data_IF_537312341718
#
_entry.id   IF_537312341718
#
_cell.length_a   1.000
_cell.length_b   1.000
_cell.length_c   1.000
_cell.angle_alpha   90.00
_cell.angle_beta   90.00
_cell.angle_gamma   90.00
#
_symmetry.space_group_name_H-M   'P 1'
#
loop_
_entity.id
_entity.type
_entity.pdbx_description
1 polymer ?
#
# COMPACT_ATOMS: atom_id res chain seq x y z
N UNK A 1 -34.32 22.69 -23.65
CA UNK A 1 -33.15 22.22 -23.76
C UNK A 1 -32.27 23.17 -22.57
N UNK A 2 -31.86 22.82 -21.41
CA UNK A 2 -31.02 23.16 -20.20
C UNK A 2 -29.29 23.14 -21.02
N UNK A 3 -29.55 24.60 -21.10
CA UNK A 3 -27.91 25.10 -21.42
C UNK A 3 -26.75 25.19 -20.72
N UNK A 4 -25.96 24.42 -20.83
CA UNK A 4 -24.70 23.65 -20.01
C UNK A 4 -24.37 25.84 -19.76
N UNK A 5 -23.90 26.06 -18.24
CA UNK A 5 -23.44 27.02 -17.90
C UNK A 5 -22.27 27.35 -17.81
N UNK A 6 -21.57 28.15 -16.90
CA UNK A 6 -19.83 28.18 -16.66
C UNK A 6 -20.00 26.96 -15.84
N UNK A 7 -20.70 26.84 -14.54
CA UNK A 7 -20.38 26.24 -13.37
C UNK A 7 -20.48 24.59 -14.13
N UNK A 8 -20.98 24.27 -15.00
CA UNK A 8 -20.79 23.48 -16.05
C UNK A 8 -19.60 22.95 -16.31
N UNK A 9 -19.15 24.02 -16.95
CA UNK A 9 -18.10 23.64 -17.52
C UNK A 9 -16.73 23.45 -16.47
N UNK A 10 -16.74 24.35 -15.28
CA UNK A 10 -15.86 23.70 -13.90
C UNK A 10 -15.94 22.17 -14.41
N UNK A 11 -17.21 22.05 -13.90
CA UNK A 11 -17.18 20.23 -13.55
C UNK A 11 -16.48 19.45 -14.98
N UNK A 12 -16.44 19.57 -15.83
CA UNK A 12 -16.39 19.10 -17.32
C UNK A 12 -15.12 19.63 -17.39
N UNK A 13 -14.48 20.69 -16.87
CA UNK A 13 -13.01 20.80 -16.52
C UNK A 13 -11.77 19.74 -15.89
N UNK A 14 -12.46 19.46 -15.55
CA UNK A 14 -11.49 17.81 -15.03
C UNK A 14 -10.81 16.97 -16.01
N UNK A 15 -11.60 16.78 -17.29
CA UNK A 15 -11.30 15.95 -18.29
C UNK A 15 -10.45 16.66 -19.84
N UNK A 16 -9.61 18.16 -19.14
CA UNK A 16 -9.57 19.32 -19.56
C UNK A 16 -7.73 19.07 -18.99
N UNK A 17 -6.32 18.86 -19.97
CA UNK A 17 -5.32 18.41 -19.77
C UNK A 17 -4.32 19.42 -19.45
N UNK A 18 -4.73 20.25 -20.28
CA UNK A 18 -3.42 21.37 -21.14
C UNK A 18 -4.22 22.97 -20.22
N UNK A 19 -3.23 23.75 -20.06
CA UNK A 19 -3.53 25.26 -20.59
C UNK A 19 -4.00 25.56 -21.73
N UNK A 20 -3.89 24.92 -23.21
CA UNK A 20 -4.10 25.35 -24.04
C UNK A 20 -5.94 25.25 -24.34
N UNK A 21 -6.44 23.98 -23.53
CA UNK A 21 -7.67 23.17 -23.65
C UNK A 21 -8.53 24.42 -22.97
N UNK A 22 -7.93 24.99 -21.82
CA UNK A 22 -9.08 26.21 -21.19
C UNK A 22 -8.93 27.24 -22.25
N UNK A 23 -7.71 27.45 -23.05
CA UNK A 23 -7.82 28.76 -23.51
C UNK A 23 -8.42 28.32 -24.57
N UNK A 24 -8.34 27.29 -25.26
CA UNK A 24 -8.96 27.14 -26.93
C UNK A 24 -10.99 27.25 -26.19
N UNK A 25 -11.67 26.48 -24.99
CA UNK A 25 -12.68 26.85 -24.44
C UNK A 25 -13.18 27.99 -24.60
N UNK A 26 -12.13 29.10 -24.10
CA UNK A 26 -13.33 30.33 -23.85
C UNK A 26 -12.82 31.03 -24.65
N UNK A 27 -12.10 30.99 -25.82
CA UNK A 27 -11.73 31.40 -27.56
C UNK A 27 -12.48 31.06 -28.29
N UNK A 28 -13.09 29.36 -28.21
CA UNK A 28 -13.96 29.17 -29.26
C UNK A 28 -15.65 29.93 -28.87
N UNK A 29 -15.91 29.52 -27.65
CA UNK A 29 -16.58 29.47 -27.12
C UNK A 29 -17.15 30.79 -26.47
N UNK A 30 -17.79 31.67 -26.99
CA UNK A 30 -17.41 33.15 -26.05
C UNK A 30 -19.00 33.16 -24.99
N UNK A 31 -19.52 32.35 -24.55
CA UNK A 31 -20.43 32.45 -23.64
C UNK A 31 -19.20 31.83 -22.21
N UNK A 32 -17.96 31.02 -22.29
CA UNK A 32 -17.21 30.22 -21.23
C UNK A 32 -15.99 31.93 -21.68
N UNK A 33 -16.15 32.46 -21.66
CA UNK A 33 -15.02 33.95 -21.53
C UNK A 33 -15.14 34.07 -19.94
N UNK A 34 -13.82 34.22 -19.76
CA UNK A 34 -13.75 34.41 -17.90
C UNK A 34 -14.10 33.45 -17.06
N UNK A 35 -13.77 32.08 -17.16
CA UNK A 35 -14.31 31.18 -16.86
C UNK A 35 -13.31 30.70 -16.05
N UNK A 36 -12.05 30.79 -16.26
CA UNK A 36 -11.03 30.51 -15.79
C UNK A 36 -10.64 31.90 -14.25
N UNK A 37 -11.36 32.50 -14.38
CA UNK A 37 -11.92 33.41 -13.33
C UNK A 37 -12.25 32.49 -12.12
N UNK A 38 -13.29 31.26 -12.48
CA UNK A 38 -13.97 30.73 -11.16
C UNK A 38 -13.66 29.74 -10.43
N UNK A 39 -12.46 29.82 -10.90
CA UNK A 39 -11.51 28.79 -9.98
C UNK A 39 -10.77 28.98 -8.85
N UNK A 40 -11.22 28.58 -7.58
CA UNK A 40 -10.47 29.02 -6.37
C UNK A 40 -9.66 28.12 -6.09
N UNK A 41 -9.44 27.03 -7.10
CA UNK A 41 -7.87 25.80 -6.94
C UNK A 41 -7.82 25.64 -7.97
N UNK A 42 -6.19 25.11 -8.78
CA UNK A 42 -5.77 24.87 -9.53
C UNK A 42 -6.71 23.93 -10.57
N UNK A 43 -7.06 23.62 -11.48
CA UNK A 43 -7.55 22.34 -12.14
C UNK A 43 -6.64 21.35 -12.48
N UNK A 44 -5.23 21.92 -12.71
CA UNK A 44 -4.19 21.23 -13.38
C UNK A 44 -2.92 21.89 -13.30
N UNK A 45 -1.61 20.83 -13.28
CA UNK A 45 -0.54 21.84 -12.88
C UNK A 45 -0.33 22.90 -13.51
N UNK A 46 0.10 23.83 -12.35
CA UNK A 46 0.47 25.40 -13.21
C UNK A 46 1.96 25.39 -12.88
N UNK A 47 2.73 26.17 -13.32
CA UNK A 47 3.59 27.05 -13.46
C UNK A 47 3.81 28.27 -13.26
N UNK A 48 4.99 29.41 -13.05
CA UNK A 48 4.93 30.57 -13.26
C UNK A 48 4.32 31.40 -14.35
N UNK A 49 4.16 30.67 -15.64
CA UNK A 49 3.47 31.31 -16.55
C UNK A 49 2.27 31.22 -17.11
N UNK A 50 1.80 29.53 -16.10
CA UNK A 50 0.42 29.10 -17.05
C UNK A 50 -0.33 30.01 -15.32
N UNK A 51 0.40 30.17 -13.65
CA UNK A 51 -0.48 30.99 -13.00
C UNK A 51 -1.82 32.13 -12.93
N UNK A 52 -0.79 32.83 -13.85
CA UNK A 52 -1.95 34.32 -14.55
C UNK A 52 -3.50 33.77 -14.95
N UNK A 53 -3.19 32.51 -15.85
CA UNK A 53 -4.67 32.55 -16.10
C UNK A 53 -5.68 31.95 -15.22
N UNK A 54 -5.25 32.08 -13.81
CA UNK A 54 -6.49 31.24 -13.05
C UNK A 54 -6.35 32.64 -11.72
N UNK A 55 -6.72 33.69 -11.69
CA UNK A 55 -6.01 34.86 -10.78
C UNK A 55 -6.23 34.81 -9.32
N UNK A 56 -7.57 34.13 -9.38
CA UNK A 56 -8.51 33.35 -8.22
C UNK A 56 -8.18 32.52 -7.10
N UNK A 57 -7.27 31.95 -7.76
CA UNK A 57 -6.82 29.88 -6.75
C UNK A 57 -6.40 31.06 -5.39
N UNK A 58 -6.99 30.35 -4.81
CA UNK A 58 -6.80 30.48 -3.47
C UNK A 58 -6.00 28.94 -2.55
N UNK A 59 -6.54 27.72 -3.44
CA UNK A 59 -5.78 26.46 -2.95
C UNK A 59 -4.97 25.93 -3.69
N UNK A 60 -3.81 25.59 -3.53
CA UNK A 60 -2.70 25.27 -4.93
C UNK A 60 -2.67 23.51 -4.35
N UNK A 61 -3.42 23.02 -5.04
CA UNK A 61 -2.83 21.45 -5.41
C UNK A 61 -1.63 21.21 -5.75
N UNK A 62 -0.93 20.19 -5.33
CA UNK A 62 0.25 20.11 -6.18
C UNK A 62 0.07 18.03 -5.80
N UNK A 63 -0.15 17.81 -7.74
CA UNK A 63 -0.48 16.16 -7.79
C UNK A 63 1.11 15.46 -7.76
N UNK A 64 2.14 16.24 -8.32
CA UNK A 64 3.33 15.45 -8.27
C UNK A 64 4.64 16.49 -7.76
N UNK A 65 5.37 15.44 -7.08
CA UNK A 65 7.04 15.90 -6.35
C UNK A 65 7.50 17.71 -7.18
N UNK A 66 7.31 17.08 -8.49
CA UNK A 66 7.94 17.95 -9.83
C UNK A 66 6.77 19.75 -10.13
N UNK A 67 6.04 19.57 -9.29
CA UNK A 67 4.73 20.65 -9.27
C UNK A 67 5.74 21.69 -8.94
N UNK A 68 5.59 22.72 -9.66
CA UNK A 68 6.02 24.34 -9.39
C UNK A 68 5.36 24.75 -7.38
N UNK A 69 5.56 24.80 -6.24
CA UNK A 69 5.23 25.35 -5.05
C UNK A 69 5.38 27.10 -5.20
N UNK A 70 5.68 27.71 -6.09
CA UNK A 70 5.74 29.24 -6.31
C UNK A 70 6.43 29.58 -4.93
N UNK A 71 7.94 29.11 -4.17
CA UNK A 71 8.45 29.68 -3.27
C UNK A 71 7.79 29.01 -2.00
N UNK A 72 6.92 28.05 -1.82
CA UNK A 72 6.08 27.76 -0.58
C UNK A 72 7.12 26.39 -0.15
N UNK A 73 8.46 26.08 -0.31
CA UNK A 73 8.98 25.03 -0.23
C UNK A 73 9.12 23.92 0.94
N UNK A 74 8.24 23.20 0.88
CA UNK A 74 8.03 21.93 2.13
C UNK A 74 8.99 20.85 2.28
N UNK A 75 9.32 20.56 1.23
CA UNK A 75 10.31 19.50 1.19
C UNK A 75 11.46 19.51 0.35
N UNK A 76 12.36 20.70 1.09
CA UNK A 76 13.77 21.05 1.36
C UNK A 76 14.34 20.90 2.42
N UNK A 77 14.77 19.57 2.56
CA UNK A 77 15.86 19.04 4.20
C UNK A 77 16.56 20.41 3.77
N UNK A 78 16.80 21.23 5.63
CA UNK A 78 17.76 22.32 5.85
C UNK A 78 19.53 21.67 5.92
N UNK A 79 19.45 20.44 5.37
CA UNK A 79 20.80 19.59 5.32
C UNK A 79 21.36 19.56 4.03
N UNK A 80 20.59 20.36 2.74
CA UNK A 80 21.11 19.91 1.65
C UNK A 80 20.96 21.46 1.15
N UNK A 81 22.83 22.31 1.07
CA UNK A 81 23.05 23.46 0.96
C UNK A 81 23.41 22.79 -0.75
N UNK A 82 22.00 23.04 -1.50
CA UNK A 82 22.09 23.01 -2.92
C UNK A 82 21.82 23.94 -3.46
N UNK A 83 22.82 25.18 -3.83
CA UNK A 83 23.25 26.51 -4.23
C UNK A 83 22.03 25.87 -5.56
N UNK A 84 21.04 26.62 -5.43
CA UNK A 84 19.94 26.65 -6.76
C UNK A 84 20.46 28.44 -6.66
N UNK A 85 21.38 28.68 -7.90
CA UNK A 85 21.58 30.19 -8.67
C UNK A 85 20.54 30.33 -8.39
N UNK A 86 20.15 31.91 -8.12
CA UNK A 86 19.28 32.83 -8.84
C UNK A 86 18.50 32.65 -10.15
N UNK A 87 17.35 31.74 -9.99
CA UNK A 87 16.21 32.39 -10.56
C UNK A 87 15.21 32.71 -9.64
N UNK A 88 14.83 33.56 -9.88
CA UNK A 88 13.47 34.29 -10.12
C UNK A 88 12.19 33.87 -10.20
N UNK A 89 12.04 32.64 -8.96
CA UNK A 89 11.06 32.02 -8.81
C UNK A 89 10.10 32.68 -8.41
N UNK A 90 8.73 33.23 -9.19
CA UNK A 90 7.39 33.72 -8.47
C UNK A 90 7.09 33.37 -7.15
N UNK A 91 7.02 34.14 -6.26
CA UNK A 91 6.65 33.76 -4.75
C UNK A 91 5.06 34.20 -4.75
N UNK A 92 4.20 33.30 -5.10
CA UNK A 92 2.75 33.39 -4.58
C UNK A 92 2.57 32.82 -3.20
N UNK A 93 1.91 33.44 -2.36
CA UNK A 93 1.12 32.90 -0.81
C UNK A 93 -0.35 32.26 -1.52
N UNK A 94 -0.56 31.22 -1.07
CA UNK A 94 -2.47 30.36 -1.25
C UNK A 94 -2.72 30.99 0.08
N UNK A 95 -4.02 30.50 0.22
CA UNK A 95 -4.74 30.48 1.72
C UNK A 95 -4.31 28.83 1.84
N UNK A 96 -4.25 27.82 1.11
CA UNK A 96 -4.05 26.40 1.96
C UNK A 96 -3.16 26.18 0.01
N UNK A 97 -2.35 24.78 0.63
CA UNK A 97 -1.96 24.14 -0.20
C UNK A 97 -2.49 22.48 0.35
N UNK A 98 -2.48 21.78 -0.55
CA UNK A 98 -2.63 20.50 -1.04
C UNK A 98 -1.94 19.52 -1.47
N UNK A 99 -1.10 18.81 -0.88
CA UNK A 99 -0.06 17.87 -1.39
C UNK A 99 -1.00 16.33 -1.60
N UNK A 100 -1.15 16.07 -3.35
CA UNK A 100 -1.43 14.76 -3.11
C UNK A 100 -0.52 13.56 -3.20
N UNK A 101 0.49 13.71 -3.91
CA UNK A 101 1.91 12.74 -3.44
C UNK A 101 2.42 12.34 -2.50
N UNK A 102 2.85 10.85 -2.54
CA UNK A 102 3.70 10.40 -1.08
C UNK A 102 4.64 10.80 -0.10
N UNK A 103 4.45 11.58 1.12
CA UNK A 103 5.50 11.89 1.62
C UNK A 103 5.72 12.05 2.78
N UNK A 104 6.93 11.85 3.60
CA UNK A 104 7.35 10.92 4.66
C UNK A 104 6.92 11.68 5.89
N UNK A 105 6.36 11.08 6.67
CA UNK A 105 5.87 12.17 8.33
C UNK A 105 6.80 12.90 8.86
N UNK A 106 8.34 12.71 9.03
CA UNK A 106 9.01 14.12 9.21
C UNK A 106 8.87 15.41 8.47
N UNK A 107 8.70 14.76 7.24
CA UNK A 107 8.02 16.74 6.42
C UNK A 107 6.80 16.23 6.42
N UNK A 108 5.80 16.26 7.01
CA UNK A 108 4.18 16.34 7.74
C UNK A 108 5.01 17.40 9.46
N UNK A 109 5.76 16.48 10.17
CA UNK A 109 6.05 17.30 11.16
C UNK A 109 6.65 18.57 10.93
N UNK A 110 7.55 18.88 10.32
CA UNK A 110 8.19 20.01 10.53
C UNK A 110 7.59 21.10 9.58
N UNK A 111 6.58 20.50 9.26
CA UNK A 111 5.42 21.50 8.33
C UNK A 111 3.91 21.68 8.81
N UNK A 112 4.01 21.33 10.07
CA UNK A 112 2.87 21.23 11.13
C UNK A 112 1.61 22.31 11.10
N UNK A 113 2.41 23.74 11.10
CA UNK A 113 1.82 25.28 11.83
C UNK A 113 1.90 25.59 10.65
N UNK A 114 1.81 25.00 9.30
CA UNK A 114 1.78 25.69 8.19
C UNK A 114 0.66 25.07 7.85
N UNK A 115 -0.33 25.85 6.35
CA UNK A 115 -1.47 26.01 5.73
C UNK A 115 -1.48 24.62 4.74
N UNK A 116 -0.82 23.66 4.72
CA UNK A 116 -0.35 22.56 3.90
C UNK A 116 -1.09 21.37 4.67
N UNK A 117 -1.76 20.84 3.71
CA UNK A 117 -2.84 19.59 4.11
C UNK A 117 -1.64 18.42 3.08
N UNK A 118 -1.31 17.54 3.66
CA UNK A 118 -0.54 16.29 3.34
C UNK A 118 -1.81 14.99 3.01
N UNK A 119 -2.00 14.24 1.80
CA UNK A 119 -3.19 13.17 1.85
C UNK A 119 -2.40 11.93 1.79
N UNK A 120 -1.29 11.58 1.17
CA UNK A 120 -0.35 10.52 1.27
C UNK A 120 0.50 10.49 1.85
N UNK A 121 0.63 10.30 3.40
CA UNK A 121 1.63 10.22 4.41
C UNK A 121 2.26 9.01 4.72
N UNK A 122 3.60 8.56 4.38
CA UNK A 122 4.38 7.49 4.30
C UNK A 122 5.13 7.37 5.81
N UNK A 123 4.96 6.93 6.51
CA UNK A 123 5.75 6.36 7.65
C UNK A 123 7.08 5.61 7.52
N UNK A 124 8.44 6.00 7.41
CA UNK A 124 9.41 5.60 6.74
C UNK A 124 10.09 4.45 8.49
N UNK A 125 11.34 4.24 7.46
CA UNK A 125 12.37 3.52 8.76
C UNK A 125 12.88 4.93 9.61
N UNK A 126 13.64 5.86 8.83
CA UNK A 126 13.90 7.32 9.17
C UNK A 126 12.83 8.08 10.03
N UNK A 127 11.43 7.86 9.99
CA UNK A 127 10.67 8.54 10.77
C UNK A 127 10.60 7.67 12.06
N UNK A 128 10.76 6.25 12.04
CA UNK A 128 10.73 5.44 13.12
C UNK A 128 12.12 5.56 14.45
N UNK A 129 13.50 5.69 12.91
CA UNK A 129 14.63 6.07 13.90
C UNK A 129 14.32 7.12 15.14
N UNK A 130 13.59 8.66 14.69
CA UNK A 130 13.56 9.41 14.86
C UNK A 130 12.21 9.70 16.00
N UNK A 131 10.79 9.02 15.71
CA UNK A 131 9.88 9.27 16.56
C UNK A 131 9.11 7.82 17.60
N UNK A 132 9.56 6.90 16.74
CA UNK A 132 9.62 5.66 17.59
C UNK A 132 8.96 4.71 17.06
N UNK A 133 8.16 3.36 17.63
CA UNK A 133 7.56 2.89 17.04
C UNK A 133 5.92 3.77 16.88
N UNK A 134 5.78 4.46 17.54
CA UNK A 134 3.92 5.33 17.85
C UNK A 134 3.83 5.86 16.52
N UNK A 135 3.18 4.74 15.20
CA UNK A 135 2.74 5.45 14.26
C UNK A 135 1.71 6.59 14.19
N UNK A 136 1.66 8.03 13.92
CA UNK A 136 0.92 8.64 14.21
C UNK A 136 -0.54 8.42 12.77
N UNK A 137 -1.74 8.63 13.64
CA UNK A 137 -2.99 8.70 12.62
C UNK A 137 -3.23 9.34 11.63
N UNK A 138 -2.48 10.19 11.14
CA UNK A 138 -2.68 10.86 9.90
C UNK A 138 -1.87 9.92 8.65
N UNK A 139 -0.99 9.00 8.87
CA UNK A 139 -0.24 8.14 8.61
C UNK A 139 -1.14 6.88 7.35
N UNK A 140 -0.95 6.99 6.60
CA UNK A 140 -1.86 6.40 5.22
C UNK A 140 -1.07 5.03 4.70
N UNK A 141 0.48 5.16 5.00
CA UNK A 141 1.08 3.79 4.51
C UNK A 141 2.52 3.53 5.60
N UNK A 142 2.90 2.43 5.83
CA UNK A 142 4.06 2.06 6.54
C UNK A 142 5.39 1.50 5.59
N UNK A 143 6.30 2.47 5.27
CA UNK A 143 6.96 2.17 4.27
C UNK A 143 7.97 0.82 4.53
N UNK A 144 8.79 0.74 3.17
CA UNK A 144 9.50 -0.66 3.16
C UNK A 144 10.71 -0.35 4.20
N UNK A 145 10.95 -1.58 4.87
CA UNK A 145 12.02 -1.79 5.82
C UNK A 145 11.60 -1.36 7.38
N UNK A 146 10.49 -0.48 7.25
CA UNK A 146 10.00 0.24 8.28
C UNK A 146 10.63 -0.39 9.94
N UNK A 147 10.42 -1.33 10.12
CA UNK A 147 10.56 -2.19 11.17
C UNK A 147 11.34 -3.33 10.71
N UNK A 148 12.52 -3.59 10.00
CA UNK A 148 13.47 -4.60 9.56
C UNK A 148 14.48 -4.24 10.94
N UNK A 149 14.37 -5.48 11.29
CA UNK A 149 15.58 -6.06 12.33
C UNK A 149 15.11 -5.79 13.78
N UNK A 150 13.89 -5.22 13.58
CA UNK A 150 13.74 -4.42 15.27
C UNK A 150 13.51 -5.65 16.15
N UNK A 151 14.51 -6.21 16.57
CA UNK A 151 14.37 -7.27 17.52
C UNK A 151 13.76 -7.31 18.76
N UNK A 152 13.72 -6.08 19.27
CA UNK A 152 13.32 -5.64 20.53
C UNK A 152 11.52 -5.53 20.19
N UNK A 153 11.10 -5.22 19.15
CA UNK A 153 9.55 -4.90 18.81
C UNK A 153 8.58 -6.61 19.13
N UNK A 154 8.04 -6.04 20.82
CA UNK A 154 7.12 -7.12 21.20
C UNK A 154 5.80 -7.00 20.29
N UNK A 155 4.91 -5.95 19.83
CA UNK A 155 4.23 -5.47 19.12
C UNK A 155 4.07 -4.21 18.54
N UNK A 156 3.31 -3.61 18.02
CA UNK A 156 3.07 -2.22 16.92
C UNK A 156 1.73 -1.86 17.09
N UNK A 157 1.48 -1.04 17.24
CA UNK A 157 0.22 -0.84 17.04
C UNK A 157 -0.40 -0.03 15.76
N UNK A 158 -1.36 -0.61 14.86
CA UNK A 158 -1.41 -0.06 13.11
C UNK A 158 -2.57 1.06 13.45
N UNK A 159 -2.31 2.30 13.12
CA UNK A 159 -3.56 2.80 12.76
C UNK A 159 -4.45 2.66 11.64
N UNK A 160 -5.85 2.80 12.22
CA UNK A 160 -6.55 2.40 11.25
C UNK A 160 -6.85 3.49 9.40
N UNK A 161 -5.81 4.46 9.92
CA UNK A 161 -5.93 5.15 8.87
C UNK A 161 -4.97 4.62 7.28
N UNK A 162 -4.29 3.39 8.10
CA UNK A 162 -3.36 2.75 7.41
C UNK A 162 -3.94 2.28 6.18
N UNK A 163 -3.71 1.87 5.21
CA UNK A 163 -3.84 1.61 3.84
C UNK A 163 -3.27 0.36 3.53
N UNK A 164 -1.76 0.40 3.77
CA UNK A 164 -0.87 -0.82 2.77
C UNK A 164 0.20 -0.28 4.03
N UNK A 165 1.01 -2.05 3.78
CA UNK A 165 1.93 -2.26 4.82
C UNK A 165 3.51 -2.88 3.61
N UNK A 166 4.84 -1.68 3.65
CA UNK A 166 5.86 -2.07 2.46
C UNK A 166 6.40 -3.42 2.60
N UNK A 167 7.19 -3.47 1.72
CA UNK A 167 8.24 -4.84 1.98
C UNK A 167 9.59 -4.62 2.35
N UNK A 168 9.63 -5.79 3.36
CA UNK A 168 10.44 -5.96 4.57
C UNK A 168 9.58 -5.32 5.73
N UNK A 169 8.63 -4.75 5.83
CA UNK A 169 8.62 -3.86 7.15
C UNK A 169 8.78 -4.13 8.39
N UNK A 170 8.38 -5.60 8.29
CA UNK A 170 8.65 -6.85 9.92
C UNK A 170 9.65 -7.11 9.76
N UNK A 171 10.43 -7.39 8.61
CA UNK A 171 11.44 -8.67 8.45
C UNK A 171 12.29 -8.74 9.33
N UNK A 172 12.48 -9.89 10.19
CA UNK A 172 13.47 -10.00 11.14
C UNK A 172 13.15 -9.62 12.48
N UNK A 173 11.79 -8.77 12.38
CA UNK A 173 11.27 -8.52 14.16
C UNK A 173 11.09 -9.68 15.01
N UNK A 174 12.31 -10.29 15.53
CA UNK A 174 12.06 -11.72 16.35
C UNK A 174 11.54 -11.86 17.52
N UNK A 175 11.21 -10.84 17.99
CA UNK A 175 10.19 -10.54 19.25
C UNK A 175 8.91 -10.36 19.06
N UNK A 176 8.42 -9.87 17.70
CA UNK A 176 7.27 -9.87 17.81
C UNK A 176 6.11 -10.98 17.82
N UNK A 177 5.23 -10.73 18.57
CA UNK A 177 4.68 -12.00 19.11
C UNK A 177 3.05 -11.85 18.56
N UNK A 178 2.39 -10.53 18.41
CA UNK A 178 1.30 -10.65 17.60
C UNK A 178 1.01 -8.97 16.76
N UNK A 179 1.05 -9.25 15.89
CA UNK A 179 0.46 -8.20 14.95
C UNK A 179 -0.88 -7.72 14.65
N UNK A 180 -2.00 -6.85 15.12
CA UNK A 180 -3.13 -6.50 14.52
C UNK A 180 -3.23 -5.71 13.56
N UNK A 181 -3.47 -6.11 12.14
CA UNK A 181 -3.47 -5.85 10.98
C UNK A 181 -4.85 -4.73 10.68
N UNK A 182 -5.10 -3.68 10.23
CA UNK A 182 -6.24 -2.50 10.10
C UNK A 182 -7.19 -2.96 9.04
N UNK A 183 -8.43 -2.86 9.37
CA UNK A 183 -9.36 -3.49 8.46
C UNK A 183 -9.58 -2.39 7.04
N UNK A 184 -8.47 -1.42 7.08
CA UNK A 184 -8.24 -0.68 6.07
C UNK A 184 -7.46 -1.12 5.45
N UNK A 185 -6.19 -2.16 5.55
CA UNK A 185 -5.25 -2.53 4.60
C UNK A 185 -5.68 -3.66 3.33
N UNK A 186 -5.47 -2.89 2.72
CA UNK A 186 -5.49 -3.70 1.00
C UNK A 186 -4.67 -4.80 0.53
N UNK A 187 -3.31 -4.66 1.23
CA UNK A 187 -2.02 -5.11 0.44
C UNK A 187 -1.00 -4.97 1.69
N UNK A 188 0.11 -6.16 1.64
CA UNK A 188 0.96 -6.80 2.29
C UNK A 188 2.27 -7.04 1.61
N UNK A 189 3.26 -6.39 1.52
CA UNK A 189 4.22 -6.38 0.79
C UNK A 189 5.31 -7.63 1.04
N UNK A 190 5.84 -8.25 0.17
CA UNK A 190 7.09 -9.44 -0.09
C UNK A 190 7.64 -9.53 1.56
N UNK A 191 8.01 -10.51 1.64
CA UNK A 191 8.78 -10.44 2.84
C UNK A 191 8.55 -9.67 4.31
N UNK A 192 7.36 -9.07 4.26
CA UNK A 192 7.00 -8.60 5.28
C UNK A 192 6.85 -8.67 6.89
N UNK A 193 6.19 -10.20 7.24
CA UNK A 193 6.90 -10.95 8.25
C UNK A 193 8.06 -12.04 8.67
N UNK A 194 8.67 -11.75 7.24
CA UNK A 194 9.45 -13.05 7.03
C UNK A 194 10.75 -13.00 8.03
N UNK A 195 10.81 -13.82 9.30
CA UNK A 195 11.65 -14.40 10.28
C UNK A 195 11.01 -13.54 11.34
N UNK A 196 9.89 -13.47 11.44
CA UNK A 196 9.12 -13.22 13.11
C UNK A 196 9.13 -14.21 13.55
N UNK A 197 9.70 -14.57 14.10
CA UNK A 197 10.31 -16.29 14.69
C UNK A 197 8.83 -16.36 15.76
N UNK A 198 8.89 -14.94 16.63
CA UNK A 198 8.09 -15.37 17.84
C UNK A 198 6.49 -15.18 17.60
N UNK A 199 6.49 -14.83 16.02
CA UNK A 199 5.00 -14.67 15.52
C UNK A 199 3.96 -15.77 15.99
N UNK A 200 3.42 -16.15 16.34
CA UNK A 200 2.20 -17.23 17.33
C UNK A 200 1.20 -17.20 16.52
N UNK A 201 0.54 -16.00 16.47
CA UNK A 201 -1.04 -15.80 15.94
C UNK A 201 -1.08 -14.45 14.53
N UNK A 202 -2.11 -14.43 13.49
CA UNK A 202 -1.64 -13.14 12.67
C UNK A 202 -3.49 -13.34 12.38
N UNK A 203 -3.93 -12.28 12.56
CA UNK A 203 -5.58 -12.04 11.69
C UNK A 203 -5.29 -10.94 10.47
N UNK A 204 -5.59 -11.23 9.26
CA UNK A 204 -5.20 -10.94 7.93
C UNK A 204 -6.85 -10.50 7.05
N UNK A 205 -7.26 -9.50 7.92
CA UNK A 205 -8.29 -8.37 7.34
C UNK A 205 -8.57 -8.85 6.09
N UNK A 206 -10.20 -8.84 6.05
CA UNK A 206 -10.84 -9.07 4.77
C UNK A 206 -10.66 -8.16 4.11
N UNK A 207 -10.50 -6.87 3.83
CA UNK A 207 -9.66 -5.73 2.80
C UNK A 207 -8.81 -6.37 2.27
N UNK A 208 -7.76 -7.08 2.35
CA UNK A 208 -6.60 -7.30 1.85
C UNK A 208 -6.51 -8.39 0.78
N UNK A 209 -6.46 -7.96 -0.37
CA UNK A 209 -6.59 -8.61 -1.67
C UNK A 209 -4.92 -9.43 -2.28
N UNK A 210 -4.01 -9.19 -1.29
CA UNK A 210 -2.83 -9.66 -2.14
C UNK A 210 -1.78 -9.38 -1.04
N UNK A 211 -1.52 -11.02 -0.46
CA UNK A 211 -0.20 -11.04 0.26
C UNK A 211 1.34 -11.43 -0.97
N UNK A 212 2.32 -10.67 0.02
CA UNK A 212 3.27 -10.89 -0.89
C UNK A 212 4.33 -11.81 -1.06
N UNK A 213 5.21 -11.89 -1.64
CA UNK A 213 6.03 -13.65 -1.60
C UNK A 213 7.10 -13.88 -0.66
N UNK A 214 7.26 -14.70 -0.20
CA UNK A 214 8.04 -15.05 1.00
C UNK A 214 7.43 -14.14 2.93
N UNK A 215 6.07 -13.59 2.55
CA UNK A 215 5.32 -12.84 3.54
C UNK A 215 5.77 -13.24 4.96
N UNK A 216 5.59 -14.85 5.23
CA UNK A 216 5.46 -14.67 6.71
C UNK A 216 6.64 -16.74 6.57
N UNK A 217 7.59 -16.25 5.54
CA UNK A 217 8.85 -16.90 5.53
C UNK A 217 9.81 -17.26 7.33
N UNK A 218 9.74 -18.32 7.62
CA UNK A 218 10.26 -18.90 8.93
C UNK A 218 9.83 -18.11 9.90
N UNK A 219 8.17 -17.96 9.72
CA UNK A 219 7.63 -17.62 10.92
C UNK A 219 7.69 -18.83 11.80
N UNK A 220 8.50 -19.16 12.28
CA UNK A 220 8.26 -20.63 13.02
C UNK A 220 7.31 -21.06 14.47
N UNK A 221 7.03 -20.11 15.23
CA UNK A 221 6.13 -19.99 16.01
C UNK A 221 4.82 -19.77 15.59
N UNK A 222 4.45 -19.80 14.38
CA UNK A 222 3.23 -19.33 14.05
C UNK A 222 2.06 -20.75 14.16
N UNK A 223 1.39 -20.61 14.25
CA UNK A 223 0.59 -21.94 14.53
C UNK A 223 -0.58 -22.21 13.65
N UNK A 224 -1.76 -21.03 13.69
CA UNK A 224 -2.87 -21.35 13.05
C UNK A 224 -2.99 -20.11 11.99
N UNK A 225 -3.14 -19.67 10.57
CA UNK A 225 -3.49 -18.58 9.63
C UNK A 225 -5.16 -18.60 9.23
N UNK A 226 -5.73 -17.70 9.33
CA UNK A 226 -6.76 -18.02 8.21
C UNK A 226 -6.65 -16.77 6.68
N UNK A 227 -6.73 -17.43 5.71
CA UNK A 227 -7.00 -16.33 4.40
C UNK A 227 -7.92 -15.79 4.33
N UNK A 228 -8.58 -14.81 4.17
CA UNK A 228 -9.67 -14.36 4.03
C UNK A 228 -10.16 -14.28 2.86
N UNK A 229 -11.48 -14.67 2.44
CA UNK A 229 -12.23 -14.03 1.13
C UNK A 229 -12.37 -13.40 -0.18
N UNK A 230 -11.38 -12.46 0.15
CA UNK A 230 -11.53 -11.33 -0.84
C UNK A 230 -9.56 -11.28 -1.26
N UNK A 231 -8.61 -12.03 -0.67
CA UNK A 231 -7.21 -12.58 -1.29
C UNK A 231 -7.08 -13.10 -2.29
N UNK A 232 -6.49 -13.11 -3.60
CA UNK A 232 -7.04 -12.93 -5.19
C UNK A 232 -5.32 -14.06 -5.36
N UNK A 233 -4.31 -13.35 -4.16
CA UNK A 233 -3.04 -14.11 -4.67
C UNK A 233 -2.63 -14.12 -3.20
N UNK A 234 -1.81 -15.67 -2.90
CA UNK A 234 -0.73 -15.52 -2.03
C UNK A 234 0.61 -16.35 -2.90
N UNK A 235 1.32 -15.16 -2.56
CA UNK A 235 3.04 -15.15 -3.26
C UNK A 235 3.74 -16.37 -2.88
N UNK A 236 5.04 -16.91 -3.63
CA UNK A 236 5.66 -18.02 -3.21
C UNK A 236 6.10 -17.73 -1.98
N UNK A 237 6.22 -18.84 -1.29
CA UNK A 237 6.91 -19.56 -0.19
C UNK A 237 6.39 -18.80 0.68
N UNK A 238 5.26 -18.32 0.74
CA UNK A 238 4.30 -17.42 1.65
C UNK A 238 4.22 -17.78 3.06
N UNK A 239 4.18 -19.00 3.06
CA UNK A 239 4.41 -19.61 4.77
C UNK A 239 5.59 -20.84 4.34
N UNK A 240 6.64 -21.02 4.02
CA UNK A 240 7.63 -21.88 3.97
C UNK A 240 8.34 -21.99 5.49
N UNK A 241 8.42 -23.05 5.65
CA UNK A 241 9.61 -23.33 6.79
C UNK A 241 8.66 -22.79 7.95
N UNK A 242 7.12 -22.19 8.04
CA UNK A 242 6.45 -21.95 9.44
C UNK A 242 5.97 -23.44 10.09
N UNK A 243 7.14 -24.15 10.89
CA UNK A 243 7.22 -25.33 11.35
C UNK A 243 6.30 -25.53 12.30
N UNK A 244 5.61 -24.76 13.42
CA UNK A 244 4.51 -25.47 13.84
C UNK A 244 3.48 -24.53 13.39
N UNK A 245 3.31 -24.14 12.28
CA UNK A 245 1.87 -24.34 11.05
C UNK A 245 1.24 -25.41 11.59
N UNK A 246 -0.28 -25.64 12.15
CA UNK A 246 -0.93 -26.99 12.17
C UNK A 246 -2.15 -26.86 11.55
N UNK A 247 -2.66 -25.50 11.54
CA UNK A 247 -3.85 -25.58 10.92
C UNK A 247 -3.77 -23.90 9.63
N UNK A 248 -4.51 -24.26 8.74
CA UNK A 248 -4.50 -23.37 7.25
C UNK A 248 -6.03 -23.23 7.01
N UNK A 249 -6.71 -22.01 7.00
CA UNK A 249 -7.84 -21.96 6.51
C UNK A 249 -7.69 -21.15 5.35
N UNK A 250 -8.46 -21.78 3.76
CA UNK A 250 -8.29 -20.47 2.83
C UNK A 250 -10.11 -20.48 2.31
N UNK A 251 -10.30 -18.98 3.01
CA UNK A 251 -11.54 -18.52 2.63
C UNK A 251 -11.90 -18.14 1.02
N UNK A 252 -12.71 -18.44 0.31
CA UNK A 252 -12.73 -19.23 -0.91
C UNK A 252 -12.62 -18.06 -2.18
N UNK A 253 -11.42 -17.12 -2.29
CA UNK A 253 -11.33 -16.18 -3.55
C UNK A 253 -9.16 -16.40 -4.58
N UNK A 254 -8.99 -17.53 -3.73
CA UNK A 254 -7.84 -17.72 -4.24
C UNK A 254 -7.63 -18.83 -5.48
N UNK A 255 -7.49 -18.06 -6.52
CA UNK A 255 -6.79 -19.37 -7.76
C UNK A 255 -6.21 -20.19 -7.81
N UNK A 256 -5.05 -19.57 -7.18
CA UNK A 256 -3.76 -20.57 -7.41
C UNK A 256 -2.79 -20.63 -6.08
N UNK A 257 -2.55 -21.90 -5.54
CA UNK A 257 -1.67 -21.88 -4.93
C UNK A 257 0.48 -21.87 -5.13
N UNK A 258 0.58 -20.93 -4.59
CA UNK A 258 2.17 -20.90 -5.71
C UNK A 258 3.09 -21.69 -4.90
N UNK A 259 4.35 -21.53 -5.97
CA UNK A 259 5.81 -22.55 -5.49
C UNK A 259 6.09 -22.58 -4.20
N UNK A 260 6.36 -23.61 -3.31
CA UNK A 260 6.62 -23.88 -1.91
C UNK A 260 5.76 -23.28 -0.99
N UNK A 261 4.72 -22.67 -1.24
CA UNK A 261 4.12 -21.83 -0.52
C UNK A 261 4.23 -22.41 1.09
N UNK A 262 3.40 -23.66 1.53
CA UNK A 262 3.56 -24.15 2.57
C UNK A 262 4.79 -25.13 2.73
N UNK A 263 5.90 -25.22 1.69
CA UNK A 263 6.88 -26.05 2.10
C UNK A 263 7.71 -26.15 3.56
N UNK A 264 7.66 -27.32 4.04
CA UNK A 264 8.30 -27.52 5.99
C UNK A 264 7.53 -27.02 6.30
N UNK A 265 6.13 -26.81 6.38
CA UNK A 265 4.94 -26.29 7.56
C UNK A 265 4.96 -28.16 8.28
N UNK A 266 6.30 -28.46 9.03
CA UNK A 266 6.35 -30.04 9.51
C UNK A 266 5.30 -30.10 10.42
N UNK A 267 4.47 -29.01 11.30
CA UNK A 267 3.05 -29.59 12.12
C UNK A 267 1.88 -29.41 11.20
N UNK A 268 1.87 -29.29 9.79
CA UNK A 268 0.45 -29.32 9.23
C UNK A 268 -0.43 -30.52 8.83
N UNK A 269 -0.92 -30.70 9.80
CA UNK A 269 -1.89 -31.97 9.54
C UNK A 269 -2.76 -32.29 8.92
N UNK A 270 -3.70 -31.63 8.49
CA UNK A 270 -4.51 -31.58 6.84
C UNK A 270 -4.75 -29.91 6.27
N UNK A 271 -5.26 -30.26 4.52
CA UNK A 271 -5.15 -28.85 4.64
C UNK A 271 -6.63 -29.13 3.79
N UNK A 272 -7.98 -28.27 3.73
CA UNK A 272 -8.95 -28.04 2.55
C UNK A 272 -9.33 -26.99 1.68
N UNK A 273 -8.45 -27.63 0.10
CA UNK A 273 -8.06 -26.07 -0.88
C UNK A 273 -9.56 -26.31 -1.02
N UNK A 274 -10.06 -24.96 -1.46
CA UNK A 274 -11.52 -24.32 -1.81
C UNK A 274 -11.82 -24.54 -3.13
N UNK A 275 -12.53 -24.68 -3.67
CA UNK A 275 -13.47 -24.88 -5.09
C UNK A 275 -12.67 -23.84 -5.86
N UNK A 276 -12.02 -22.24 -5.55
CA UNK A 276 -11.82 -21.45 -5.64
C UNK A 276 -10.38 -21.85 -6.76
N UNK A 277 -9.41 -22.70 -6.28
CA UNK A 277 -8.08 -22.85 -6.41
C UNK A 277 -8.17 -23.52 -7.66
N UNK A 278 -7.93 -23.37 -9.10
CA UNK A 278 -7.54 -24.44 -10.30
C UNK A 278 -6.24 -24.88 -10.38
N UNK A 279 -4.87 -24.63 -9.81
CA UNK A 279 -3.81 -24.55 -9.82
C UNK A 279 -3.20 -24.61 -8.51
N UNK A 280 -2.26 -25.84 -8.12
CA UNK A 280 -0.87 -25.89 -6.90
C UNK A 280 0.15 -25.95 -7.81
N UNK A 281 1.36 -25.37 -7.46
CA UNK A 281 2.45 -25.34 -7.72
C UNK A 281 3.46 -26.61 -7.27
N UNK A 282 4.32 -26.23 -7.61
CA UNK A 282 5.57 -27.33 -7.31
C UNK A 282 6.11 -26.86 -5.88
N UNK A 283 5.94 -28.18 -5.35
CA UNK A 283 6.71 -28.43 -3.68
C UNK A 283 5.70 -27.46 -2.60
N UNK A 284 4.37 -27.82 -3.04
CA UNK A 284 3.64 -26.38 -2.13
C UNK A 284 3.90 -27.33 -0.93
N UNK A 285 3.70 -28.14 -0.63
CA UNK A 285 3.70 -28.87 0.76
C UNK A 285 4.61 -29.77 1.35
N UNK A 286 6.14 -29.73 0.22
CA UNK A 286 7.34 -30.23 -0.17
C UNK A 286 7.86 -30.31 1.86
N UNK A 287 8.23 -31.09 2.28
CA UNK A 287 8.17 -31.63 3.74
C UNK A 287 7.28 -31.26 4.80
N UNK A 288 6.29 -31.42 4.77
CA UNK A 288 5.24 -31.41 5.92
C UNK A 288 5.16 -32.73 6.14
N UNK A 289 5.76 -32.55 7.08
CA UNK A 289 5.92 -34.64 7.43
C UNK A 289 5.06 -35.05 8.36
N UNK A 290 3.87 -33.95 8.77
CA UNK A 290 2.68 -34.47 9.88
C UNK A 290 1.51 -34.49 8.59
N UNK A 291 1.36 -34.20 7.75
CA UNK A 291 0.21 -33.62 6.25
C UNK A 291 0.15 -35.45 6.47
N UNK A 292 -1.25 -35.70 6.95
CA UNK A 292 -1.51 -37.48 6.97
C UNK A 292 -3.24 -37.06 5.37
N UNK A 293 -3.70 -36.12 5.71
CA UNK A 293 -4.75 -35.54 4.55
C UNK A 293 -4.79 -34.21 4.09
N UNK A 294 -4.81 -34.10 2.55
CA UNK A 294 -5.58 -32.65 1.32
C UNK A 294 -6.65 -33.32 0.81
N UNK A 295 -8.02 -32.53 1.45
CA UNK A 295 -9.19 -32.54 0.27
C UNK A 295 -9.07 -31.04 -0.91
N UNK A 296 -8.60 -31.91 -2.35
CA UNK A 296 -8.51 -31.01 -3.18
C UNK A 296 -10.00 -30.69 -3.98
N UNK A 297 -10.50 -29.80 -4.47
CA UNK A 297 -11.94 -30.05 -4.98
C UNK A 297 -11.95 -30.70 -6.46
N UNK A 298 -12.94 -31.09 -6.55
CA UNK A 298 -13.53 -31.25 -8.29
C UNK A 298 -12.46 -30.17 -9.55
N UNK A 299 -12.61 -28.72 -9.26
CA UNK A 299 -12.12 -27.59 -10.25
C UNK A 299 -11.03 -27.62 -10.33
N UNK A 300 -10.08 -28.41 -9.92
CA UNK A 300 -8.23 -28.38 -9.58
C UNK A 300 -8.26 -29.23 -11.11
N UNK A 301 -7.46 -28.05 -11.70
CA UNK A 301 -6.82 -28.67 -13.18
C UNK A 301 -5.36 -28.86 -13.15
N UNK A 302 -4.20 -28.31 -12.20
CA UNK A 302 -3.03 -28.46 -12.24
C UNK A 302 -2.90 -28.86 -10.77
N UNK A 303 -2.04 -30.33 -10.47
CA UNK A 303 -0.92 -30.16 -9.03
C UNK A 303 0.58 -30.32 -9.70
N UNK A 304 1.32 -29.35 -9.41
CA UNK A 304 2.52 -29.11 -9.66
C UNK A 304 3.47 -30.62 -8.88
N UNK A 305 4.88 -30.96 -8.99
CA UNK A 305 5.65 -32.12 -9.11
C UNK A 305 6.58 -31.86 -7.44
N UNK A 306 6.42 -33.14 -6.57
CA UNK A 306 6.09 -33.36 -5.52
C UNK A 306 5.53 -32.07 -4.68
N UNK A 307 4.22 -32.18 -4.67
CA UNK A 307 3.51 -31.23 -4.08
C UNK A 307 3.16 -31.77 -2.90
N UNK A 308 3.05 -32.86 -2.42
CA UNK A 308 2.66 -33.14 -0.84
C UNK A 308 3.91 -34.28 -1.15
N UNK A 309 3.86 -34.53 0.52
CA UNK A 309 4.97 -35.83 1.06
C UNK A 309 3.75 -37.13 0.34
N UNK A 310 5.09 -37.87 0.51
CA UNK A 310 4.80 -39.76 -0.50
C UNK A 310 3.25 -40.16 0.21
N UNK A 311 3.37 -40.04 1.93
CA UNK A 311 2.30 -40.93 2.87
C UNK A 311 0.92 -40.19 2.39
N UNK A 312 0.53 -38.62 2.26
CA UNK A 312 -0.29 -37.64 2.16
C UNK A 312 -1.23 -38.81 1.52
N UNK A 313 -2.61 -38.50 2.07
CA UNK A 313 -4.46 -39.15 1.79
C UNK A 313 -4.37 -37.77 0.91
N UNK A 314 -5.14 -38.12 -0.54
CA UNK A 314 -5.62 -37.04 -0.97
C UNK A 314 -6.96 -37.66 -1.24
N UNK A 315 -7.68 -36.67 -0.98
CA UNK A 315 -9.32 -36.70 -1.45
C UNK A 315 -9.62 -35.87 -2.53
N UNK A 316 -10.51 -36.20 -3.17
CA UNK A 316 -10.85 -35.30 -4.57
C UNK A 316 -12.68 -35.07 -4.13
N UNK A 317 -12.76 -34.06 -4.10
CA UNK A 317 -14.56 -33.27 -3.41
C UNK A 317 -14.65 -32.74 -4.48
#
# INVERSE_FOLDING_TARGET
MCRLSGYHIMIVSKYLKTINDFINLELVCKKFRGNMEKFHFNPITLNSKTLEYFPNIETLHLWNKKDENFGNGFMINRRENEDCENKSFLKKKFFRIIVWFNVDFETVDRNKSRNIEFKNVTYTQNDRKKFGNNIPPIVRSIGDCCFYECGSLGSVNIPSSVTSIGIYCFYGCSSLSSITIPSNVTSIGSQCFSFCSSLRSITIPSSVTSIGDFCFYKCINLTNVTIPSNVRSIGYYCFCKCSNLSSITILSSVTSISDCCFSGCSSLRSVTIPSSVTSIDNYCFYGCQRLSSVNIPSSLTSVGIQCYPSDTVVHRN
#
